data_IF_630968443832
#
_entry.id   IF_630968443832
#
_cell.length_a   1.000
_cell.length_b   1.000
_cell.length_c   1.000
_cell.angle_alpha   90.00
_cell.angle_beta   90.00
_cell.angle_gamma   90.00
#
_symmetry.space_group_name_H-M   'P 1'
#
loop_
_entity.id
_entity.type
_entity.pdbx_description
1 polymer ?
#
# COMPACT_ATOMS: atom_id res chain seq x y z
N UNK A 1 16.12 38.84 5.86
CA UNK A 1 16.49 38.22 6.82
C UNK A 1 15.50 37.30 7.10
N UNK A 2 14.40 37.79 7.86
CA UNK A 2 13.12 37.21 8.39
C UNK A 2 12.25 36.13 7.15
N UNK A 3 12.29 36.69 5.67
CA UNK A 3 11.58 35.77 4.97
C UNK A 3 12.10 34.28 4.33
N UNK A 4 13.74 34.46 4.74
CA UNK A 4 14.75 33.44 4.68
C UNK A 4 14.35 32.01 5.58
N UNK A 5 14.40 33.10 7.26
CA UNK A 5 13.86 31.94 7.72
C UNK A 5 12.80 31.04 7.65
N UNK A 6 11.40 31.43 7.59
CA UNK A 6 10.40 31.29 7.22
C UNK A 6 10.51 30.33 6.20
N UNK A 7 11.09 30.30 5.38
CA UNK A 7 11.28 29.47 3.66
C UNK A 7 11.85 28.24 4.16
N UNK A 8 13.26 28.55 4.86
CA UNK A 8 14.00 26.92 5.34
C UNK A 8 13.00 26.67 6.89
N UNK A 9 12.32 27.40 7.48
CA UNK A 9 11.12 26.68 7.81
C UNK A 9 10.37 25.67 7.24
N UNK A 10 9.80 26.49 6.69
CA UNK A 10 8.89 25.60 5.47
C UNK A 10 9.36 24.24 4.76
N UNK A 11 10.76 24.64 4.12
CA UNK A 11 11.35 23.67 3.62
C UNK A 11 11.63 22.08 4.22
N UNK A 12 11.91 22.84 5.49
CA UNK A 12 12.27 21.26 6.54
C UNK A 12 11.08 20.36 6.78
N UNK A 13 10.22 21.42 7.27
CA UNK A 13 8.97 20.77 7.69
C UNK A 13 8.42 20.13 5.99
N UNK A 14 8.11 20.25 4.90
CA UNK A 14 8.13 19.30 3.89
C UNK A 14 8.87 18.27 3.89
N UNK A 15 9.93 18.53 3.84
CA UNK A 15 10.87 17.14 3.73
C UNK A 15 10.87 16.00 4.95
N UNK A 16 10.61 16.83 6.06
CA UNK A 16 9.73 15.34 7.07
C UNK A 16 8.58 15.12 6.78
N UNK A 17 7.70 15.72 6.14
CA UNK A 17 6.28 14.58 5.76
C UNK A 17 6.15 14.12 4.82
N UNK A 18 6.76 13.76 3.93
CA UNK A 18 6.92 12.93 2.93
C UNK A 18 7.02 11.22 3.45
N UNK A 19 7.38 11.25 4.55
CA UNK A 19 7.12 10.17 5.65
C UNK A 19 5.80 9.88 5.38
N UNK A 20 4.34 10.65 5.51
CA UNK A 20 3.27 10.20 5.55
C UNK A 20 2.56 9.86 4.30
N UNK A 21 2.60 10.48 3.31
CA UNK A 21 2.46 10.30 1.76
C UNK A 21 2.69 8.86 1.18
N UNK A 22 3.94 8.58 1.93
CA UNK A 22 5.05 6.81 1.59
C UNK A 22 4.35 6.10 2.18
N UNK A 23 3.26 6.47 3.09
CA UNK A 23 2.81 4.98 4.03
C UNK A 23 1.54 5.06 3.70
N UNK A 24 0.83 5.50 2.06
CA UNK A 24 0.37 4.93 1.13
C UNK A 24 0.34 3.76 0.59
N UNK A 25 0.56 2.70 1.29
CA UNK A 25 0.90 1.14 0.92
C UNK A 25 0.71 1.17 -0.44
N UNK A 26 1.57 1.66 -1.95
CA UNK A 26 1.50 0.71 -3.06
C UNK A 26 2.13 -0.52 -2.42
N UNK A 27 1.25 -1.32 -1.79
CA UNK A 27 1.64 -3.07 -1.37
C UNK A 27 0.81 -3.27 -2.61
N UNK A 28 2.05 -4.28 -3.34
CA UNK A 28 1.55 -4.91 -5.00
C UNK A 28 0.21 -5.60 -4.77
N UNK A 29 -0.76 -4.88 -5.41
CA UNK A 29 -2.09 -5.79 -5.24
C UNK A 29 -1.87 -7.20 -5.22
N UNK A 30 -2.99 -7.91 -4.96
CA UNK A 30 -2.75 -9.79 -5.41
C UNK A 30 -2.63 -9.97 -6.85
N UNK A 31 -3.11 -9.44 -7.54
CA UNK A 31 -3.39 -10.08 -8.55
C UNK A 31 -2.20 -10.04 -9.77
N UNK A 32 -1.13 -9.22 -9.13
CA UNK A 32 0.44 -8.83 -9.98
C UNK A 32 1.16 -9.58 -8.82
N UNK A 33 0.84 -10.41 -8.01
CA UNK A 33 1.89 -11.47 -7.17
C UNK A 33 1.30 -13.21 -8.12
N UNK A 34 0.29 -12.87 -8.76
CA UNK A 34 -0.05 -14.28 -9.24
C UNK A 34 -1.19 -14.90 -8.41
N UNK A 35 -1.94 -14.06 -7.43
CA UNK A 35 -3.08 -14.66 -6.80
C UNK A 35 -4.08 -14.10 -7.33
N UNK A 36 -5.35 -14.35 -6.72
CA UNK A 36 -6.59 -13.89 -7.84
C UNK A 36 -7.45 -13.46 -6.34
N UNK A 37 -8.21 -12.40 -6.15
CA UNK A 37 -9.09 -11.82 -5.03
C UNK A 37 -10.33 -12.47 -5.02
N UNK A 38 -10.85 -13.67 -4.15
CA UNK A 38 -12.04 -14.11 -4.09
C UNK A 38 -12.64 -13.83 -2.60
N UNK A 39 -13.97 -14.65 -2.63
CA UNK A 39 -14.60 -14.31 -1.10
C UNK A 39 -14.25 -15.43 -0.48
N UNK A 40 -14.10 -14.96 0.94
CA UNK A 40 -13.49 -16.08 1.79
C UNK A 40 -14.50 -17.66 1.88
N UNK A 41 -13.88 -18.19 1.99
CA UNK A 41 -15.02 -19.56 1.78
C UNK A 41 -14.97 -20.78 0.03
N UNK A 42 -14.10 -19.94 -1.02
CA UNK A 42 -14.32 -20.25 -2.06
C UNK A 42 -13.35 -21.42 -2.13
N UNK A 43 -14.61 -22.62 -2.75
CA UNK A 43 -13.55 -23.82 -2.82
C UNK A 43 -12.35 -23.82 -4.00
N UNK A 44 -11.86 -25.21 -3.62
CA UNK A 44 -10.43 -25.12 -4.26
C UNK A 44 -9.56 -24.05 -4.43
N UNK A 45 -9.36 -23.40 -3.14
CA UNK A 45 -8.26 -22.37 -3.78
C UNK A 45 -7.65 -22.40 -1.96
N UNK A 46 -6.37 -21.80 -2.14
CA UNK A 46 -5.39 -21.41 -1.01
C UNK A 46 -5.15 -20.37 -0.87
N UNK A 47 -5.26 -19.83 1.12
CA UNK A 47 -4.71 -18.20 0.92
C UNK A 47 -3.66 -17.68 0.57
N UNK A 48 -3.30 -16.58 0.13
CA UNK A 48 -2.40 -15.96 -0.68
C UNK A 48 -2.09 -15.06 -0.17
N UNK A 49 -1.01 -14.42 0.03
CA UNK A 49 -0.33 -13.07 0.42
C UNK A 49 -0.06 -12.18 -0.34
N UNK A 50 -1.44 -11.10 -0.24
CA UNK A 50 -1.37 -9.49 -0.63
C UNK A 50 -2.74 -9.15 -0.24
N UNK A 51 -2.68 -7.59 -0.72
CA UNK A 51 -4.04 -7.00 -0.27
C UNK A 51 -5.06 -6.94 -1.33
N UNK A 52 -6.00 -7.05 -0.78
CA UNK A 52 -7.68 -7.23 -1.78
C UNK A 52 -8.32 -6.17 -0.72
N UNK A 53 -9.00 -5.70 -1.71
CA UNK A 53 -10.07 -4.21 -1.33
C UNK A 53 -11.11 -5.01 -0.48
N UNK A 54 -12.00 -5.96 -0.76
CA UNK A 54 -13.00 -6.56 0.20
C UNK A 54 -12.96 -7.94 -0.33
N UNK A 55 -11.88 -8.73 -0.37
CA UNK A 55 -12.02 -9.82 -0.67
C UNK A 55 -10.48 -10.30 -0.13
N UNK A 56 -10.43 -12.22 0.08
CA UNK A 56 -8.94 -12.27 0.38
C UNK A 56 -8.40 -12.46 -0.56
N UNK A 57 -6.72 -12.54 -0.86
CA UNK A 57 -6.26 -12.63 -1.88
C UNK A 57 -5.87 -14.28 -1.55
N UNK A 58 -6.22 -14.86 -2.64
CA UNK A 58 -5.72 -16.77 -2.98
C UNK A 58 -5.79 -16.99 -4.08
N UNK A 59 -4.97 -18.25 -3.97
CA UNK A 59 -4.68 -18.85 -5.63
C UNK A 59 -5.52 -20.22 -5.56
N UNK A 60 -5.72 -20.53 -6.86
CA UNK A 60 -5.83 -22.21 -7.54
C UNK A 60 -5.04 -22.93 -6.55
N UNK A 61 -5.63 -23.70 -5.85
CA UNK A 61 -4.83 -24.71 -5.67
C UNK A 61 -4.06 -26.06 -6.89
N UNK A 62 -2.72 -25.83 -6.94
CA UNK A 62 -2.45 -26.99 -8.38
C UNK A 62 -1.85 -28.29 -8.02
#
# INVERSE_FOLDING_TARGET
>A
MKLHVVLVALFIILQVLPGISSARSFERPCYLRGGICLKQGTPNCEPFRGPCAFTVCSKMRS
#
